data_IF_139096640515
#
_entry.id   IF_139096640515
#
_cell.length_a   1.000
_cell.length_b   1.000
_cell.length_c   1.000
_cell.angle_alpha   90.00
_cell.angle_beta   90.00
_cell.angle_gamma   90.00
#
_symmetry.space_group_name_H-M   'P 1'
#
loop_
_entity.id
_entity.type
_entity.pdbx_description
1 polymer ?
#
# COMPACT_ATOMS: atom_id res chain seq x y z
N UNK A 1 -16.06 2.54 -9.13
CA UNK A 1 -16.35 4.21 -8.96
C UNK A 1 -16.16 4.31 -7.37
N UNK A 2 -15.42 5.09 -6.75
CA UNK A 2 -15.78 5.74 -5.55
C UNK A 2 -17.18 5.89 -5.06
N UNK A 3 -17.49 6.20 -4.06
CA UNK A 3 -18.86 6.36 -3.39
C UNK A 3 -20.24 5.58 -4.65
N UNK A 4 -20.01 4.82 -5.08
CA UNK A 4 -20.93 4.13 -6.18
C UNK A 4 -20.72 2.47 -5.73
N UNK A 5 -19.53 2.07 -6.03
CA UNK A 5 -18.96 0.19 -6.06
C UNK A 5 -18.50 0.25 -5.14
N UNK A 6 -17.52 1.24 -4.44
CA UNK A 6 -16.96 1.65 -3.55
C UNK A 6 -17.25 2.20 -2.03
N UNK A 7 -17.01 2.14 -1.36
CA UNK A 7 -17.53 3.11 -0.48
C UNK A 7 -16.70 2.36 1.19
N UNK A 8 -17.19 3.25 2.18
CA UNK A 8 -16.23 2.87 3.58
C UNK A 8 -16.44 1.71 4.20
N UNK A 9 -18.28 0.66 3.81
CA UNK A 9 -18.77 -0.30 4.32
C UNK A 9 -18.18 -1.36 3.24
N UNK A 10 -17.89 -1.44 1.86
CA UNK A 10 -17.28 -2.27 1.03
C UNK A 10 -15.79 -2.51 1.88
N UNK A 11 -15.27 -1.30 2.44
CA UNK A 11 -13.72 -1.13 2.86
C UNK A 11 -13.60 -2.02 3.55
N UNK A 12 -14.29 -1.26 4.56
CA UNK A 12 -14.30 -2.16 6.05
C UNK A 12 -14.24 -4.00 6.34
N UNK A 13 -15.67 -4.30 5.53
CA UNK A 13 -15.70 -5.59 4.96
C UNK A 13 -14.71 -6.43 4.63
N UNK A 14 -14.08 -5.91 3.35
CA UNK A 14 -12.74 -6.13 2.80
C UNK A 14 -11.86 -6.37 3.38
N UNK A 15 -11.25 -5.52 4.20
CA UNK A 15 -10.81 -5.75 5.63
C UNK A 15 -10.63 -6.94 6.43
N UNK A 16 -12.27 -6.89 7.07
CA UNK A 16 -12.94 -8.25 7.39
C UNK A 16 -11.94 -9.48 6.70
N UNK A 17 -12.77 -9.79 5.45
CA UNK A 17 -12.50 -10.75 4.61
C UNK A 17 -10.76 -11.52 4.44
N UNK A 18 -9.88 -10.27 4.09
CA UNK A 18 -8.78 -10.41 3.94
C UNK A 18 -8.58 -11.13 5.58
N UNK A 19 -8.14 -10.22 6.47
CA UNK A 19 -8.08 -11.08 7.96
C UNK A 19 -8.37 -12.51 8.27
N UNK A 20 -9.69 -13.03 7.81
CA UNK A 20 -10.33 -13.77 7.96
C UNK A 20 -10.15 -15.55 7.06
N UNK A 21 -9.77 -14.90 5.32
CA UNK A 21 -9.36 -15.73 4.64
C UNK A 21 -8.35 -16.35 4.55
N UNK A 22 -7.10 -15.15 4.68
CA UNK A 22 -6.00 -15.42 4.62
C UNK A 22 -5.26 -15.63 5.93
N UNK A 23 -5.68 -16.16 6.72
CA UNK A 23 -5.49 -15.99 8.81
C UNK A 23 -4.12 -14.90 8.95
N UNK A 24 -4.57 -13.95 8.07
CA UNK A 24 -3.67 -13.12 8.27
C UNK A 24 -3.60 -12.43 9.74
N UNK A 25 -2.09 -12.54 10.51
CA UNK A 25 -1.76 -11.97 11.79
C UNK A 25 -1.16 -10.70 12.22
N UNK A 26 -0.50 -10.49 10.87
CA UNK A 26 0.00 -8.95 10.13
C UNK A 26 -0.35 -8.53 9.41
N UNK A 27 -0.86 -7.05 8.77
CA UNK A 27 -0.64 -6.55 7.48
C UNK A 27 0.07 -5.34 7.75
N UNK A 28 0.58 -4.76 6.57
CA UNK A 28 1.01 -3.32 6.17
C UNK A 28 0.19 -3.16 5.20
N UNK A 29 -0.31 -1.76 5.56
CA UNK A 29 -0.82 -1.32 4.36
C UNK A 29 -0.22 0.47 4.43
N UNK A 30 -0.67 0.97 2.62
CA UNK A 30 -0.14 1.80 2.34
C UNK A 30 -1.29 2.59 1.09
N UNK A 31 -1.15 4.24 1.29
CA UNK A 31 -2.77 4.70 0.51
C UNK A 31 -1.77 5.72 -0.75
N UNK A 32 -2.64 5.85 -1.75
CA UNK A 32 -2.00 7.51 -2.07
C UNK A 32 -2.87 8.43 -2.00
N UNK A 33 -3.10 9.29 -3.07
CA UNK A 33 -3.46 10.86 -2.23
C UNK A 33 -4.46 11.20 -2.81
N UNK A 34 -5.28 10.29 -3.62
CA UNK A 34 -6.98 10.51 -3.86
C UNK A 34 -7.88 10.99 -2.47
N UNK A 35 -8.62 11.40 -2.70
CA UNK A 35 -9.88 11.90 -2.25
C UNK A 35 -10.29 11.07 -0.61
N UNK A 36 -10.94 9.88 -2.12
CA UNK A 36 -11.63 8.68 -1.58
C UNK A 36 -10.50 8.04 -0.64
N UNK A 37 -9.05 8.05 -0.77
CA UNK A 37 -8.30 6.84 0.55
C UNK A 37 -7.77 6.82 1.47
N UNK A 38 -8.13 8.42 1.94
CA UNK A 38 -8.54 8.70 3.57
C UNK A 38 -9.61 7.95 4.45
N UNK A 39 -11.02 7.53 3.93
CA UNK A 39 -11.64 7.41 4.29
C UNK A 39 -11.58 5.66 3.89
N UNK A 40 -11.51 5.30 3.01
CA UNK A 40 -11.25 3.90 2.62
C UNK A 40 -10.02 3.15 3.43
N UNK A 41 -9.10 3.71 3.80
CA UNK A 41 -8.20 3.18 4.54
C UNK A 41 -8.42 3.24 6.26
N UNK A 42 -9.30 4.08 6.53
CA UNK A 42 -9.71 4.23 8.15
C UNK A 42 -10.15 2.94 7.90
N UNK A 43 -11.61 2.57 7.05
CA UNK A 43 -12.54 1.64 6.92
C UNK A 43 -11.52 0.68 6.48
N UNK A 44 -10.90 0.33 6.00
CA UNK A 44 -9.89 -1.34 5.96
C UNK A 44 -9.27 -1.57 6.96
N UNK A 45 -8.77 -0.65 7.48
CA UNK A 45 -7.61 -0.52 8.62
C UNK A 45 -8.53 -1.32 10.20
N UNK A 46 -9.28 -0.91 10.12
CA UNK A 46 -11.10 -0.89 10.98
C UNK A 46 -11.14 -2.32 10.75
N UNK A 47 -11.32 -3.00 9.54
CA UNK A 47 -11.86 -4.09 9.36
C UNK A 47 -10.57 -5.50 9.86
N UNK A 48 -9.38 -4.87 9.47
CA UNK A 48 -8.16 -5.74 9.82
C UNK A 48 -8.18 -6.08 11.49
N UNK A 49 -8.47 -4.92 12.30
CA UNK A 49 -7.71 -4.53 13.66
C UNK A 49 -9.52 -5.22 14.19
N UNK A 50 -10.79 -4.90 13.84
CA UNK A 50 -11.59 -5.55 14.39
C UNK A 50 -11.63 -7.35 14.31
N UNK A 51 -10.59 -8.12 13.33
CA UNK A 51 -11.01 -9.10 13.12
C UNK A 51 -9.67 -9.70 13.47
N UNK A 52 -8.81 -8.77 14.49
CA UNK A 52 -8.06 -9.49 14.84
C UNK A 52 -6.45 -9.19 14.46
N UNK A 53 -6.16 -8.86 12.86
CA UNK A 53 -5.09 -8.42 12.43
C UNK A 53 -4.13 -7.38 12.78
N UNK A 54 -3.11 -7.62 13.58
CA UNK A 54 -2.20 -5.92 13.59
C UNK A 54 -1.87 -5.58 12.23
N UNK A 55 -2.10 -4.20 12.53
CA UNK A 55 -1.74 -3.49 11.20
C UNK A 55 -0.38 -2.07 11.34
N UNK A 56 0.27 -2.63 10.19
CA UNK A 56 1.48 -2.04 10.23
C UNK A 56 1.23 -0.48 8.85
N UNK A 57 1.00 0.63 9.53
CA UNK A 57 0.51 1.51 8.74
C UNK A 57 1.85 1.91 7.93
N UNK A 58 1.84 2.30 6.80
CA UNK A 58 3.37 2.58 5.91
C UNK A 58 2.64 4.19 5.62
N UNK A 59 1.43 4.59 5.74
CA UNK A 59 1.19 6.00 5.11
C UNK A 59 0.77 6.12 3.94
N UNK A 60 1.07 7.69 3.30
CA UNK A 60 0.89 7.55 1.93
C UNK A 60 2.10 7.53 1.23
N UNK A 61 1.88 5.90 0.56
CA UNK A 61 3.17 5.32 -0.47
C UNK A 61 3.03 5.01 -1.50
N UNK A 62 3.83 4.33 -2.26
CA UNK A 62 3.75 3.64 -3.51
C UNK A 62 3.65 2.26 -3.33
N UNK A 63 3.10 1.70 -4.21
CA UNK A 63 3.21 0.05 -4.27
C UNK A 63 4.76 -0.27 -4.18
N UNK A 64 5.51 0.01 -4.73
CA UNK A 64 6.90 0.10 -4.66
C UNK A 64 7.43 -0.56 -3.08
N UNK A 65 7.27 0.37 -2.61
CA UNK A 65 7.46 0.86 -0.76
C UNK A 65 6.59 -0.64 0.10
N UNK A 66 5.17 -0.35 -0.66
CA UNK A 66 4.38 -2.40 -0.40
C UNK A 66 5.14 -3.00 -0.46
N UNK A 67 5.49 -3.10 -1.93
CA UNK A 67 6.22 -4.78 -2.01
C UNK A 67 7.86 -5.19 -1.37
N UNK A 68 7.82 -4.34 -0.93
CA UNK A 68 9.51 -4.33 -0.14
C UNK A 68 9.19 -4.27 1.08
N UNK A 69 7.80 -4.07 1.53
CA UNK A 69 7.76 -4.48 3.32
C UNK A 69 7.21 -5.98 3.42
N UNK A 70 6.90 -6.73 2.07
CA UNK A 70 6.79 -8.28 2.35
C UNK A 70 8.19 -8.78 2.78
N UNK A 71 9.18 -7.91 2.09
CA UNK A 71 10.23 -8.60 2.56
C UNK A 71 11.54 -8.02 3.95
N UNK A 72 11.02 -7.00 4.13
CA UNK A 72 11.64 -6.45 4.79
C UNK A 72 10.51 -6.99 6.48
N UNK A 73 9.52 -6.32 6.66
CA UNK A 73 8.51 -6.87 7.78
C UNK A 73 7.84 -8.42 8.09
N UNK A 74 7.60 -8.65 9.34
CA UNK A 74 7.04 -9.67 9.08
C UNK A 74 5.59 -9.72 9.09
N UNK A 75 5.02 -9.12 8.20
CA UNK A 75 3.49 -9.33 7.35
C UNK A 75 3.47 -10.37 6.70
N UNK A 76 2.31 -11.09 6.68
CA UNK A 76 1.68 -12.11 5.97
C UNK A 76 0.82 -11.43 4.99
N UNK A 77 0.39 -10.02 4.57
CA UNK A 77 -0.53 -9.55 3.86
C UNK A 77 0.16 -7.80 3.78
N UNK A 78 -0.13 -7.77 2.16
CA UNK A 78 0.39 -6.18 2.27
C UNK A 78 -0.64 -5.18 1.30
N UNK A 79 -1.35 -4.39 1.48
CA UNK A 79 -2.22 -3.75 0.47
C UNK A 79 -2.39 -2.40 0.68
N UNK A 80 -2.32 -2.11 -0.53
CA UNK A 80 -2.25 -0.44 -1.38
C UNK A 80 -3.86 -0.20 -1.56
N UNK A 81 -4.27 0.87 -1.05
CA UNK A 81 -5.60 1.74 -1.22
C UNK A 81 -5.14 2.75 -2.74
N UNK A 82 -5.28 2.63 -3.79
CA UNK A 82 -4.79 2.84 -5.11
C UNK A 82 -5.72 2.79 -6.21
N UNK A 83 -5.65 3.25 -7.16
CA UNK A 83 -7.03 3.18 -8.55
C UNK A 83 -5.70 3.07 -9.30
N UNK A 84 -4.12 3.03 -9.22
CA UNK A 84 -2.69 3.30 -9.98
C UNK A 84 -3.27 4.85 -10.62
N UNK A 85 -3.51 4.06 -12.07
CA UNK A 85 -3.77 5.15 -13.63
C UNK A 85 -4.96 5.38 -13.79
N UNK A 86 -6.17 5.18 -13.30
CA UNK A 86 -6.90 5.04 -12.99
C UNK A 86 -7.72 6.84 -12.89
N UNK A 87 -8.72 7.68 -13.55
CA UNK A 87 -9.05 8.94 -12.87
C UNK A 87 -9.26 8.65 -11.97
N UNK A 88 -9.41 10.40 -11.65
CA UNK A 88 -9.58 10.97 -9.46
C UNK A 88 -10.58 9.66 -9.27
N UNK A 89 -11.94 9.86 -10.10
CA UNK A 89 -13.58 8.87 -8.96
C UNK A 89 -13.02 7.73 -9.55
N UNK A 90 -11.67 7.17 -9.71
CA UNK A 90 -11.54 5.63 -9.21
C UNK A 90 -10.75 5.14 -7.71
N UNK A 91 -11.15 4.10 -7.51
CA UNK A 91 -10.14 3.92 -6.12
C UNK A 91 -10.41 2.32 -6.19
N UNK A 92 -9.24 1.29 -5.35
CA UNK A 92 -9.54 0.33 -5.71
C UNK A 92 -8.10 -0.28 -3.98
N UNK A 93 -8.09 -1.52 -4.58
CA UNK A 93 -7.02 -1.98 -3.44
C UNK A 93 -5.97 -3.10 -4.48
N UNK A 94 -4.82 -2.99 -4.06
CA UNK A 94 -3.94 -3.77 -4.87
C UNK A 94 -3.31 -4.53 -3.35
N UNK A 95 -3.60 -5.90 -3.60
CA UNK A 95 -3.07 -7.03 -2.08
C UNK A 95 -2.05 -7.79 -2.83
N UNK A 96 -1.05 -8.43 -1.82
CA UNK A 96 0.00 -9.18 -1.26
C UNK A 96 0.01 -10.08 -0.70
N UNK A 97 0.17 -11.39 -0.78
CA UNK A 97 -0.18 -12.58 -0.09
C UNK A 97 1.20 -13.06 0.23
N UNK A 98 2.21 -12.79 1.27
CA UNK A 98 3.62 -13.01 1.01
C UNK A 98 4.03 -12.04 -0.27
N UNK A 99 5.04 -12.44 -0.80
CA UNK A 99 5.73 -11.81 -1.76
C UNK A 99 5.08 -12.05 -3.06
N UNK A 100 3.62 -12.58 -3.45
CA UNK A 100 2.99 -13.06 -4.81
C UNK A 100 1.95 -12.29 -4.28
N UNK A 101 1.61 -11.40 -5.79
CA UNK A 101 -0.20 -10.12 -5.92
C UNK A 101 -1.07 -11.30 -5.36
N UNK A 102 -1.92 -11.23 -4.84
CA UNK A 102 -2.91 -11.95 -5.00
C UNK A 102 -4.15 -11.68 -5.62
N UNK A 103 -3.84 -12.82 -6.26
CA UNK A 103 -5.13 -12.94 -8.13
C UNK A 103 -5.37 -14.45 -7.95
N UNK A 104 -6.31 -13.97 -9.33
CA UNK A 104 -6.82 -15.63 -9.95
C UNK A 104 -7.49 -15.84 -9.05
N UNK A 105 -7.92 -17.48 -8.71
CA UNK A 105 -8.81 -18.29 -7.73
C UNK A 105 -8.82 -17.79 -6.41
N UNK A 106 -7.38 -17.35 -5.58
CA UNK A 106 -7.70 -17.37 -4.45
C UNK A 106 -7.96 -15.76 -4.01
N UNK A 107 -8.02 -14.87 -4.85
CA UNK A 107 -9.30 -13.27 -5.26
C UNK A 107 -10.40 -14.07 -5.04
N UNK A 108 -10.90 -14.98 -5.50
CA UNK A 108 -12.58 -15.24 -5.74
C UNK A 108 -12.61 -16.08 -4.22
N UNK A 109 -11.90 -16.98 -3.60
CA UNK A 109 -12.24 -17.13 -2.28
C UNK A 109 -11.55 -16.15 -1.42
N UNK A 110 -11.55 -14.97 -1.51
CA UNK A 110 -11.55 -13.95 -0.86
C UNK A 110 -12.66 -13.36 -0.88
N UNK A 111 -13.10 -12.96 -2.16
CA UNK A 111 -14.48 -12.74 -2.33
C UNK A 111 -16.08 -13.54 -1.84
N UNK A 112 -15.56 -14.77 -1.91
CA UNK A 112 -16.05 -15.42 -0.92
C UNK A 112 -16.50 -15.18 0.78
N UNK A 113 -15.61 -15.22 1.00
CA UNK A 113 -15.90 -14.85 2.69
C UNK A 113 -15.84 -13.44 2.44
N UNK A 114 -15.74 -12.41 1.97
CA UNK A 114 -16.49 -11.18 1.58
C UNK A 114 -18.01 -11.34 1.72
N UNK A 115 -18.88 -12.09 0.65
CA UNK A 115 -19.95 -11.99 0.22
C UNK A 115 -20.66 -13.07 1.65
N UNK A 116 -20.51 -13.71 2.05
CA UNK A 116 -20.82 -14.62 3.23
C UNK A 116 -21.29 -13.92 4.35
N UNK A 117 -19.53 -13.08 4.82
CA UNK A 117 -19.76 -12.15 6.16
C UNK A 117 -19.20 -13.03 7.36
N UNK A 118 -18.73 -14.04 7.45
CA UNK A 118 -18.59 -14.55 8.33
C UNK A 118 -17.42 -14.10 8.85
N UNK A 119 -17.28 -13.20 8.77
CA UNK A 119 -15.58 -13.04 9.41
C UNK A 119 -14.98 -12.77 11.17
N UNK A 120 -13.80 -14.00 11.20
CA UNK A 120 -13.06 -14.02 12.59
C UNK A 120 -13.22 -12.61 12.93
N UNK A 121 -13.53 -12.40 14.78
CA UNK A 121 -13.88 -11.54 15.55
C UNK A 121 -12.11 -11.47 16.74
N UNK A 122 -11.83 -10.08 16.51
CA UNK A 122 -10.73 -10.28 17.41
C UNK A 122 -10.59 -8.79 18.05
N UNK A 123 -8.64 -8.31 18.08
CA UNK A 123 -8.74 -7.26 18.38
C UNK A 123 -7.13 -7.14 18.22
N UNK A 124 -6.74 -6.65 17.15
CA UNK A 124 -5.33 -6.57 17.20
C UNK A 124 -4.95 -5.04 16.83
N UNK A 125 -3.49 -4.60 16.82
CA UNK A 125 -3.17 -3.72 17.21
C UNK A 125 -3.11 -3.07 15.75
N UNK A 126 -2.74 -1.28 15.98
CA UNK A 126 -2.63 -0.59 14.93
C UNK A 126 -1.33 0.34 15.26
N UNK A 127 -0.47 0.18 14.13
CA UNK A 127 0.47 1.13 14.30
C UNK A 127 0.83 1.69 12.85
N UNK A 128 1.71 3.20 13.45
CA UNK A 128 1.98 3.72 12.16
C UNK A 128 3.60 3.59 12.10
N UNK A 129 4.25 3.38 10.81
CA UNK A 129 5.80 3.02 10.66
C UNK A 129 6.25 4.19 9.68
N UNK A 130 6.52 5.55 10.10
CA UNK A 130 6.85 6.63 9.00
C UNK A 130 8.18 6.27 8.73
N UNK A 131 8.97 5.76 9.38
CA UNK A 131 10.36 6.10 8.65
C UNK A 131 10.37 5.05 7.83
N UNK A 132 9.83 3.70 7.58
CA UNK A 132 9.85 2.93 7.05
C UNK A 132 10.23 3.31 5.19
N UNK A 133 9.82 4.51 4.66
CA UNK A 133 10.49 4.91 3.39
C UNK A 133 11.86 4.98 3.63
N UNK A 134 12.43 5.60 4.68
CA UNK A 134 13.43 5.79 4.91
C UNK A 134 14.48 4.45 4.46
N UNK A 135 13.89 3.11 4.85
CA UNK A 135 14.51 1.96 4.63
C UNK A 135 14.53 2.04 3.42
N UNK A 136 13.31 2.10 2.45
CA UNK A 136 13.25 1.57 1.35
C UNK A 136 14.01 2.07 0.42
N UNK A 137 14.33 3.70 0.82
CA UNK A 137 15.15 4.63 0.13
C UNK A 137 16.22 3.99 0.27
N UNK A 138 16.92 3.97 1.31
CA UNK A 138 18.35 2.94 1.38
C UNK A 138 18.47 1.91 0.89
N UNK A 139 17.54 0.38 0.80
CA UNK A 139 17.66 -0.51 -0.54
C UNK A 139 17.94 -0.05 -1.66
N UNK A 140 17.29 1.20 -2.05
CA UNK A 140 17.64 0.69 -3.53
C UNK A 140 19.11 1.56 -3.61
N UNK A 141 19.04 2.69 -2.84
CA UNK A 141 20.96 3.38 -2.81
C UNK A 141 22.29 2.27 -2.70
N UNK A 142 21.59 1.28 -2.06
CA UNK A 142 22.90 -0.19 -1.79
C UNK A 142 22.33 -0.87 -2.94
N UNK A 143 21.46 -0.84 -3.52
CA UNK A 143 21.51 -2.00 -4.59
C UNK A 143 22.14 -1.40 -6.39
N UNK A 144 21.83 0.00 -6.55
CA UNK A 144 21.97 0.79 -7.87
C UNK A 144 23.10 1.50 -7.65
N UNK A 145 23.80 2.15 -6.62
CA UNK A 145 24.74 2.87 -6.23
C UNK A 145 24.92 4.23 -6.99
N UNK A 146 25.60 5.00 -7.13
CA UNK A 146 26.17 6.56 -7.84
C UNK A 146 26.12 6.03 -9.05
N UNK A 147 25.62 6.81 -10.21
CA UNK A 147 25.95 7.44 -11.92
C UNK A 147 27.35 7.24 -11.89
N UNK A 148 28.27 7.14 -12.98
CA UNK A 148 29.62 6.90 -12.94
C UNK A 148 30.29 8.50 -13.50
N UNK A 149 28.97 9.30 -13.89
CA UNK A 149 28.92 10.76 -14.43
C UNK A 149 28.30 11.40 -13.86
N UNK A 150 28.62 12.61 -13.84
CA UNK A 150 26.84 13.84 -13.52
C UNK A 150 26.11 13.54 -14.85
N UNK A 151 25.06 13.51 -13.91
CA UNK A 151 23.47 13.20 -14.44
C UNK A 151 22.79 14.38 -13.99
N UNK A 152 22.02 14.70 -15.13
CA UNK A 152 20.60 15.88 -14.66
C UNK A 152 19.64 15.40 -15.38
N UNK A 153 18.32 15.42 -14.63
CA UNK A 153 16.87 14.56 -14.75
C UNK A 153 16.34 16.23 -14.82
N UNK A 154 15.41 15.95 -15.44
CA UNK A 154 14.05 16.57 -15.02
C UNK A 154 13.43 15.69 -14.85
N UNK A 155 12.74 15.37 -13.83
CA UNK A 155 11.68 14.55 -13.41
C UNK A 155 9.95 15.06 -13.38
N UNK A 156 9.05 14.36 -14.04
CA UNK A 156 7.74 14.91 -14.03
C UNK A 156 6.96 13.64 -13.41
N UNK A 157 6.47 13.77 -12.20
CA UNK A 157 5.58 12.64 -11.65
C UNK A 157 3.91 12.95 -11.76
N UNK A 158 3.65 13.85 -12.38
CA UNK A 158 2.45 14.38 -12.56
C UNK A 158 1.60 14.88 -11.12
N UNK A 159 2.34 15.18 -10.40
CA UNK A 159 1.56 15.48 -8.77
C UNK A 159 1.49 14.04 -8.21
N UNK A 160 1.50 13.21 -8.69
CA UNK A 160 1.51 11.75 -8.16
C UNK A 160 2.61 11.43 -6.76
N UNK A 161 1.83 10.48 -5.87
CA UNK A 161 2.46 9.91 -4.86
C UNK A 161 4.31 9.55 -5.47
N UNK A 162 4.95 8.70 -6.25
CA UNK A 162 6.20 8.52 -6.34
C UNK A 162 6.92 10.13 -6.12
N UNK A 163 6.42 11.26 -6.68
CA UNK A 163 7.36 12.42 -6.76
C UNK A 163 8.30 12.81 -5.57
N UNK A 164 8.15 12.75 -4.13
CA UNK A 164 8.84 12.99 -3.46
C UNK A 164 9.67 12.38 -3.12
N UNK A 165 9.46 10.79 -3.54
CA UNK A 165 10.70 9.58 -3.45
C UNK A 165 11.31 9.12 -4.50
N UNK A 166 11.16 9.35 -5.39
CA UNK A 166 11.77 10.05 -6.76
C UNK A 166 12.76 10.88 -6.47
N UNK A 167 12.59 12.25 -6.29
CA UNK A 167 13.50 13.17 -5.86
C UNK A 167 14.93 12.55 -4.99
N UNK A 168 13.83 12.35 -3.49
CA UNK A 168 14.97 11.89 -2.55
C UNK A 168 15.71 10.91 -2.86
N UNK A 169 15.42 9.85 -3.84
CA UNK A 169 16.37 8.83 -4.66
C UNK A 169 17.07 9.39 -5.38
N UNK A 170 16.69 10.12 -6.06
CA UNK A 170 17.87 10.68 -7.35
C UNK A 170 18.83 11.59 -6.84
N UNK A 171 18.55 12.47 -5.89
CA UNK A 171 19.31 13.58 -5.65
C UNK A 171 20.11 12.64 -4.28
N UNK A 172 20.03 11.92 -3.78
CA UNK A 172 20.92 10.97 -2.86
C UNK A 172 21.76 9.86 -3.45
N UNK A 173 21.28 9.87 -4.76
CA UNK A 173 22.43 8.68 -5.76
C UNK A 173 23.08 10.31 -5.93
N UNK A 174 23.42 11.60 -6.12
CA UNK A 174 24.51 12.16 -6.88
C UNK A 174 23.66 13.26 -8.21
N UNK A 175 22.32 12.81 -8.92
CA UNK A 175 21.46 13.39 -9.63
C UNK A 175 21.19 14.11 -9.79
N UNK A 176 21.42 15.06 -9.86
CA UNK A 176 21.15 16.80 -10.29
C UNK A 176 19.48 17.06 -10.45
N UNK A 177 18.87 16.95 -9.80
CA UNK A 177 16.86 16.66 -10.18
C UNK A 177 16.34 18.11 -10.31
N UNK A 178 15.69 18.28 -11.28
CA UNK A 178 15.00 19.11 -11.71
C UNK A 178 12.94 18.48 -11.42
N UNK A 179 13.07 18.60 -10.82
CA UNK A 179 11.02 18.30 -10.14
C UNK A 179 10.10 19.51 -11.18
N UNK A 180 9.44 18.68 -12.02
CA UNK A 180 7.98 19.18 -12.19
C UNK A 180 6.82 18.67 -11.48
N UNK A 181 6.17 19.45 -11.05
CA UNK A 181 4.90 19.28 -10.38
C UNK A 181 5.03 18.55 -8.94
#
# INVERSE_FOLDING_TARGET
IAGSELDTEFSERLGRAIATHLDADCVSVVRDIRDSSPDYHEAFVRGLVTSGADVIDLGISTTGVLYRSTVDLPVDVAVAITASHNPPEYNGFKMCEGKMPLGGEELQEVRKTFEEGNFREGSGNYRIMDSYEERYVQSILDSVGRPSRDIRVVLDCGNAVPGPLAVKVLERLGVDVIPLY
#
